data_IF_066757668744
#
_entry.id   IF_066757668744
#
_cell.length_a   1.000
_cell.length_b   1.000
_cell.length_c   1.000
_cell.angle_alpha   90.00
_cell.angle_beta   90.00
_cell.angle_gamma   90.00
#
_symmetry.space_group_name_H-M   'P 1'
#
loop_
_entity.id
_entity.type
_entity.pdbx_description
1 polymer ?
#
# COMPACT_ATOMS: atom_id res chain seq x y z
N UNK A 1 8.50 -12.06 -10.74
CA UNK A 1 9.44 -10.99 -11.44
C UNK A 1 9.27 -10.06 -10.26
N UNK A 2 8.56 -9.45 -10.26
CA UNK A 2 8.06 -8.20 -9.10
C UNK A 2 8.08 -8.78 -7.97
N UNK A 3 7.79 -10.03 -7.41
CA UNK A 3 7.18 -10.31 -5.84
C UNK A 3 9.27 -10.64 -5.30
N UNK A 4 10.11 -10.89 -6.73
CA UNK A 4 11.37 -11.67 -6.64
C UNK A 4 12.42 -9.54 -6.18
N UNK A 5 11.89 -8.86 -7.15
CA UNK A 5 12.47 -7.31 -6.61
C UNK A 5 11.72 -6.36 -5.78
N UNK A 6 10.69 -7.23 -5.08
CA UNK A 6 10.43 -6.41 -3.56
C UNK A 6 10.79 -6.99 -2.84
N UNK A 7 11.60 -8.78 -2.70
CA UNK A 7 11.65 -9.30 -1.91
C UNK A 7 10.62 -9.90 -1.11
N UNK A 8 9.34 -10.02 -1.58
CA UNK A 8 7.89 -10.66 -1.18
C UNK A 8 8.49 -12.44 -1.40
N UNK A 9 8.27 -13.02 -0.51
CA UNK A 9 8.79 -14.40 -0.14
C UNK A 9 6.90 -14.84 -0.30
N UNK A 10 6.02 -15.30 -1.67
CA UNK A 10 5.19 -15.58 -2.10
C UNK A 10 3.97 -15.70 -1.16
N UNK A 11 3.56 -13.79 -0.62
CA UNK A 11 2.75 -14.49 0.45
C UNK A 11 1.26 -14.24 -0.90
N UNK A 12 0.23 -15.77 -0.41
CA UNK A 12 -0.96 -15.86 -1.28
C UNK A 12 -1.44 -15.04 -1.12
N UNK A 13 -1.92 -14.08 -1.85
CA UNK A 13 -3.00 -13.24 -2.17
C UNK A 13 -4.56 -14.23 -1.72
N UNK A 14 -4.89 -14.08 -1.11
CA UNK A 14 -6.28 -14.73 -0.29
C UNK A 14 -7.01 -15.65 -0.88
N UNK A 15 -7.30 -14.84 -2.38
CA UNK A 15 -7.80 -15.57 -3.61
C UNK A 15 -6.97 -14.58 -4.94
N UNK A 16 -6.31 -15.61 -5.69
CA UNK A 16 -5.79 -14.72 -6.97
C UNK A 16 -6.72 -14.45 -8.14
N UNK A 17 -8.06 -15.01 -8.07
CA UNK A 17 -9.21 -15.03 -9.07
C UNK A 17 -10.00 -13.66 -8.96
N UNK A 18 -9.49 -12.90 -7.88
CA UNK A 18 -10.60 -11.81 -7.59
C UNK A 18 -9.38 -10.06 -8.01
N UNK A 19 -7.95 -10.65 -8.41
CA UNK A 19 -7.44 -9.68 -8.44
C UNK A 19 -7.29 -9.47 -10.25
N UNK A 20 -6.79 -7.71 -10.15
CA UNK A 20 -6.93 -7.10 -11.36
C UNK A 20 -5.51 -6.41 -11.29
N UNK A 21 -5.01 -6.76 -12.33
CA UNK A 21 -3.27 -6.06 -12.71
C UNK A 21 -3.52 -5.66 -13.69
N UNK A 22 -2.49 -4.25 -13.75
CA UNK A 22 -2.39 -3.31 -14.60
C UNK A 22 -1.21 -3.20 -14.98
N UNK A 23 -0.76 -3.43 -16.14
CA UNK A 23 0.77 -3.41 -16.99
C UNK A 23 1.03 -1.73 -17.19
N UNK A 24 2.29 -1.22 -16.96
CA UNK A 24 2.82 -0.46 -17.99
C UNK A 24 3.59 -0.26 -19.01
N UNK A 25 3.18 -0.55 -19.98
CA UNK A 25 4.17 -0.95 -21.19
C UNK A 25 4.85 -0.04 -22.59
N UNK A 26 6.22 -0.07 -22.19
CA UNK A 26 7.07 0.92 -22.25
C UNK A 26 6.90 0.93 -24.33
N UNK A 27 7.49 1.70 -25.22
CA UNK A 27 7.69 1.95 -26.37
C UNK A 27 8.20 0.61 -27.12
N UNK A 28 9.38 0.39 -26.87
CA UNK A 28 9.99 -1.25 -26.65
C UNK A 28 9.36 -2.22 -26.47
N UNK A 29 7.81 -2.32 -26.11
CA UNK A 29 7.54 -3.95 -25.51
C UNK A 29 7.86 -4.08 -24.69
N UNK A 30 7.95 -3.49 -23.74
CA UNK A 30 8.45 -4.04 -22.67
C UNK A 30 7.84 -3.85 -20.99
N UNK A 31 7.47 -4.38 -20.14
CA UNK A 31 6.52 -4.24 -19.17
C UNK A 31 8.04 -3.38 -18.46
N UNK A 32 7.85 -2.20 -18.17
CA UNK A 32 8.19 -1.36 -17.13
C UNK A 32 6.90 -0.30 -15.96
N UNK A 33 6.30 -1.41 -15.22
CA UNK A 33 5.67 -1.14 -14.60
C UNK A 33 4.70 -2.27 -14.32
N UNK A 34 4.26 -2.73 -12.86
CA UNK A 34 2.75 -3.63 -12.76
C UNK A 34 2.36 -3.21 -11.33
N UNK A 35 1.21 -2.85 -11.03
CA UNK A 35 0.25 -3.14 -10.49
C UNK A 35 -0.91 -3.94 -10.41
N UNK A 36 -0.79 -4.98 -9.02
CA UNK A 36 -1.81 -5.92 -8.46
C UNK A 36 -2.99 -5.06 -7.56
N UNK A 37 -4.24 -4.85 -7.88
CA UNK A 37 -4.82 -4.43 -7.01
C UNK A 37 -6.21 -5.88 -6.77
N UNK A 38 -6.55 -6.10 -5.57
CA UNK A 38 -7.50 -6.68 -5.31
C UNK A 38 -8.59 -6.13 -4.16
N UNK A 39 -10.12 -6.39 -4.04
CA UNK A 39 -11.13 -5.87 -3.64
C UNK A 39 -11.11 -5.97 -1.78
N UNK A 40 -11.18 -5.11 -1.33
CA UNK A 40 -10.99 -5.46 0.15
C UNK A 40 -12.22 -4.52 0.66
N UNK A 41 -12.49 -4.61 1.90
CA UNK A 41 -13.45 -3.66 2.99
C UNK A 41 -13.38 -2.36 3.45
N UNK A 42 -12.06 -3.01 4.02
CA UNK A 42 -11.70 -1.70 5.06
C UNK A 42 -10.31 -2.06 4.71
N UNK A 43 -9.36 -0.51 5.43
CA UNK A 43 -8.55 -0.50 5.59
C UNK A 43 -8.00 0.38 6.56
N UNK A 44 -6.58 0.62 6.85
CA UNK A 44 -6.69 1.31 8.61
C UNK A 44 -5.78 2.40 8.83
N UNK A 45 -5.63 3.75 9.19
CA UNK A 45 -5.46 5.02 8.56
C UNK A 45 -3.50 4.58 9.12
N UNK A 46 -2.95 5.13 8.73
CA UNK A 46 -1.34 5.01 9.05
C UNK A 46 -1.74 6.89 9.72
N UNK A 47 -0.92 6.45 10.96
CA UNK A 47 -0.64 7.26 11.97
C UNK A 47 0.48 8.48 11.91
N UNK A 48 0.30 10.09 11.68
CA UNK A 48 1.55 10.67 11.77
C UNK A 48 2.26 10.38 13.33
N UNK A 49 3.36 9.66 13.24
CA UNK A 49 4.10 10.02 14.85
C UNK A 49 4.97 11.16 14.85
N UNK A 50 4.87 12.00 16.14
CA UNK A 50 5.55 13.33 16.21
C UNK A 50 6.93 12.96 16.04
N UNK A 51 7.57 13.82 15.35
CA UNK A 51 9.30 13.82 14.85
C UNK A 51 9.96 13.62 16.25
N UNK A 52 10.90 12.87 15.86
CA UNK A 52 11.60 12.32 17.64
C UNK A 52 12.62 13.77 17.77
N UNK A 53 12.60 14.59 19.05
CA UNK A 53 13.71 15.57 19.40
C UNK A 53 14.88 14.88 18.60
N UNK A 54 16.04 15.23 17.94
CA UNK A 54 16.96 14.89 17.45
C UNK A 54 17.65 15.55 16.88
N UNK A 55 19.33 15.29 16.50
CA UNK A 55 19.83 16.24 15.50
C UNK A 55 19.17 15.48 14.27
N UNK A 56 19.57 16.41 12.88
CA UNK A 56 18.92 16.32 11.60
C UNK A 56 19.42 14.66 11.10
N UNK A 57 20.74 14.03 11.31
CA UNK A 57 21.41 13.25 10.81
C UNK A 57 20.82 12.09 11.44
N UNK A 58 19.97 12.06 12.71
CA UNK A 58 19.83 11.20 13.32
C UNK A 58 18.30 10.97 12.96
N UNK A 59 17.30 12.15 12.78
CA UNK A 59 15.89 11.97 12.25
C UNK A 59 15.81 11.46 10.82
N UNK A 60 16.86 11.47 9.75
CA UNK A 60 17.09 10.98 8.65
C UNK A 60 17.06 9.52 8.69
N UNK A 61 18.28 8.52 9.97
CA UNK A 61 18.42 7.34 9.99
C UNK A 61 17.09 7.03 10.57
N UNK A 62 16.76 8.06 11.54
CA UNK A 62 15.21 7.31 12.44
C UNK A 62 14.24 6.94 11.52
N UNK A 63 13.49 7.58 10.35
CA UNK A 63 12.52 7.60 9.06
C UNK A 63 12.76 6.49 8.75
N UNK A 64 13.61 6.36 8.07
CA UNK A 64 14.26 5.09 7.43
C UNK A 64 13.54 3.78 7.83
N UNK A 65 13.74 3.77 9.14
CA UNK A 65 14.66 2.20 9.47
C UNK A 65 12.61 2.31 10.66
N UNK A 66 11.59 2.75 10.78
CA UNK A 66 10.58 2.71 11.37
C UNK A 66 9.50 2.17 11.14
N UNK A 67 9.20 1.38 12.01
CA UNK A 67 7.87 0.41 10.92
C UNK A 67 6.94 2.00 11.74
N UNK A 68 5.48 1.79 10.39
CA UNK A 68 4.70 2.50 10.82
C UNK A 68 3.48 2.13 11.55
N UNK A 69 2.88 2.62 12.40
CA UNK A 69 2.02 2.80 13.25
C UNK A 69 0.43 2.93 12.55
N UNK A 70 -0.81 2.32 12.87
CA UNK A 70 -1.43 2.28 11.99
C UNK A 70 -2.58 2.50 13.66
N UNK A 71 -4.05 3.47 12.72
CA UNK A 71 -5.41 2.92 14.18
C UNK A 71 -5.73 1.81 13.86
N UNK A 72 -6.32 1.74 15.47
CA UNK A 72 -6.93 0.27 15.16
C UNK A 72 -8.51 0.54 14.74
N UNK A 73 -8.81 1.74 14.59
CA UNK A 73 -10.01 1.62 13.94
C UNK A 73 -10.08 1.74 12.56
N UNK A 74 -10.89 0.22 11.61
CA UNK A 74 -10.66 0.22 10.21
C UNK A 74 -11.95 1.26 9.91
N UNK A 75 -11.30 1.87 8.79
CA UNK A 75 -11.90 2.47 7.55
C UNK A 75 -12.40 2.02 6.67
N UNK A 76 -13.64 2.47 5.97
CA UNK A 76 -14.12 1.70 4.63
C UNK A 76 -13.29 2.21 3.74
N UNK A 77 -12.37 0.97 2.68
CA UNK A 77 -11.79 1.34 1.40
C UNK A 77 -12.51 0.26 0.57
N UNK A 78 -12.20 0.17 -0.42
CA UNK A 78 -13.03 -0.53 -1.98
C UNK A 78 -11.78 -1.40 -2.37
N UNK A 79 -10.77 -0.38 -2.53
CA UNK A 79 -9.72 -1.46 -3.39
C UNK A 79 -8.64 -1.74 -2.77
N UNK A 80 -7.79 -2.31 -2.33
CA UNK A 80 -6.54 -2.77 -1.93
C UNK A 80 -5.40 -2.52 -3.03
N UNK A 81 -4.05 -1.47 -3.19
CA UNK A 81 -2.81 -2.33 -3.67
C UNK A 81 -2.13 -2.91 -3.07
N UNK A 82 -2.00 -4.13 -3.83
CA UNK A 82 -1.62 -5.32 -3.19
C UNK A 82 0.44 -5.37 -3.69
N UNK A 83 0.21 -4.51 -4.77
CA UNK A 83 1.77 -4.74 -5.53
C UNK A 83 1.70 -3.55 -5.75
N UNK A 84 2.73 -2.83 -5.58
CA UNK A 84 3.24 -1.47 -7.16
C UNK A 84 4.61 -1.49 -7.58
N UNK A 85 4.53 -1.85 -8.27
CA UNK A 85 6.16 -1.99 -8.57
C UNK A 85 6.39 -0.88 -10.27
N UNK A 86 7.73 -0.33 -10.46
CA UNK A 86 8.33 0.17 -11.67
C UNK A 86 10.04 -0.16 -11.57
N UNK A 87 9.91 -0.30 -12.64
CA UNK A 87 11.62 -0.68 -13.22
C UNK A 87 12.33 0.35 -12.49
N UNK A 88 13.20 0.24 -11.48
CA UNK A 88 14.32 1.00 -11.29
C UNK A 88 14.71 2.17 -12.01
N UNK A 89 15.25 1.93 -12.95
CA UNK A 89 15.61 2.92 -13.75
C UNK A 89 14.78 4.41 -14.68
N UNK A 90 13.24 3.83 -14.31
CA UNK A 90 12.31 4.33 -15.22
C UNK A 90 11.22 4.99 -13.47
N UNK A 91 11.94 4.38 -12.39
CA UNK A 91 11.16 5.62 -11.43
C UNK A 91 11.10 6.52 -11.57
N UNK A 92 10.21 7.41 -11.10
CA UNK A 92 10.25 8.67 -10.69
C UNK A 92 9.85 9.84 -12.06
N UNK A 93 8.57 9.12 -12.98
CA UNK A 93 8.74 9.31 -14.21
C UNK A 93 7.35 9.68 -14.66
N UNK A 94 6.30 9.27 -13.48
CA UNK A 94 4.88 9.25 -13.11
C UNK A 94 4.36 7.99 -13.44
N UNK A 95 4.85 6.88 -13.72
CA UNK A 95 4.88 5.38 -13.54
C UNK A 95 3.31 5.27 -12.91
N UNK A 96 4.10 5.01 -11.88
CA UNK A 96 3.27 4.92 -10.44
C UNK A 96 2.15 5.42 -10.33
N UNK A 97 2.20 6.92 -10.45
CA UNK A 97 0.77 7.77 -10.46
C UNK A 97 -0.16 7.29 -11.51
N UNK A 98 0.32 7.35 -12.39
CA UNK A 98 -0.55 7.14 -14.29
C UNK A 98 -1.14 5.47 -13.67
N UNK A 99 -0.35 4.49 -13.13
CA UNK A 99 -1.18 3.37 -12.89
C UNK A 99 -2.56 3.06 -12.21
N UNK A 100 -2.00 3.94 -10.70
CA UNK A 100 -3.13 4.05 -9.95
C UNK A 100 -4.53 5.36 -10.44
N UNK A 101 -3.92 5.77 -11.31
CA UNK A 101 -5.11 6.58 -11.76
C UNK A 101 -5.61 6.33 -12.85
N UNK A 102 -5.28 5.08 -13.64
CA UNK A 102 -5.76 4.12 -14.62
C UNK A 102 -6.91 3.10 -13.47
N UNK A 103 -6.18 2.88 -12.76
CA UNK A 103 -6.91 2.21 -11.60
C UNK A 103 -8.31 2.72 -10.96
N UNK A 104 -8.22 3.84 -10.57
CA UNK A 104 -8.88 4.52 -10.23
C UNK A 104 -10.34 4.54 -11.10
N UNK A 105 -10.19 4.81 -12.27
CA UNK A 105 -11.13 4.94 -13.40
C UNK A 105 -11.72 3.29 -13.73
N UNK A 106 -10.65 2.80 -13.61
CA UNK A 106 -11.29 1.18 -14.43
C UNK A 106 -11.41 0.22 -12.80
N UNK A 107 -11.34 0.21 -11.48
CA UNK A 107 -11.53 -0.89 -10.48
C UNK A 107 -12.70 -1.29 -10.58
N UNK A 108 -14.10 -0.48 -10.69
CA UNK A 108 -15.34 -0.51 -10.22
C UNK A 108 -16.12 0.31 -11.70
N UNK A 109 -16.66 -0.67 -12.05
CA UNK A 109 -17.44 -0.20 -13.61
C UNK A 109 -18.41 1.26 -13.03
N UNK A 110 -17.91 2.02 -14.09
CA UNK A 110 -19.38 3.43 -13.68
C UNK A 110 -18.72 3.99 -12.60
N UNK A 111 -17.62 4.20 -11.89
CA UNK A 111 -17.26 4.61 -10.94
C UNK A 111 -15.84 4.97 -10.64
N UNK A 112 -15.64 6.20 -10.07
CA UNK A 112 -14.08 6.87 -10.07
C UNK A 112 -13.42 6.58 -8.93
N UNK A 113 -12.76 6.00 -8.53
CA UNK A 113 -12.34 5.81 -6.58
C UNK A 113 -11.66 7.60 -6.17
N UNK A 114 -12.13 7.68 -5.48
CA UNK A 114 -11.39 8.45 -4.59
C UNK A 114 -10.42 8.63 -4.29
N UNK A 115 -9.26 8.72 -3.29
CA UNK A 115 -7.76 8.22 -2.61
C UNK A 115 -8.10 7.61 -1.24
N UNK A 116 -9.30 8.01 -1.00
CA UNK A 116 -9.44 7.32 0.39
C UNK A 116 -10.11 5.94 -0.07
N UNK A 117 -10.66 5.64 -0.61
CA UNK A 117 -11.19 4.59 -1.01
C UNK A 117 -10.43 3.30 -0.85
N UNK A 118 -8.97 4.45 -1.14
CA UNK A 118 -7.76 3.20 -1.92
C UNK A 118 -6.68 2.76 -0.28
N UNK A 119 -6.54 1.44 -0.17
CA UNK A 119 -5.42 1.10 0.94
C UNK A 119 -4.02 0.25 0.37
N UNK A 120 -2.95 0.55 1.00
CA UNK A 120 -1.86 0.00 0.50
C UNK A 120 -1.51 -1.44 1.81
N UNK A 121 -0.91 -2.34 0.93
CA UNK A 121 -0.72 -3.46 1.63
C UNK A 121 0.79 -3.32 1.86
N UNK A 122 1.24 -3.61 3.31
CA UNK A 122 2.36 -3.26 3.80
C UNK A 122 3.53 -2.91 2.77
N UNK A 123 3.08 -1.14 2.85
CA UNK A 123 4.06 -0.33 2.12
C UNK A 123 5.83 -0.81 2.43
N UNK A 124 6.43 -0.96 1.39
CA UNK A 124 7.78 -0.63 1.34
C UNK A 124 8.32 0.78 1.52
N UNK A 125 9.30 1.20 2.05
CA UNK A 125 9.58 2.66 2.46
C UNK A 125 9.61 3.44 1.12
N UNK A 126 9.82 3.18 -0.15
CA UNK A 126 9.96 3.75 -1.20
C UNK A 126 8.31 3.88 -1.71
N UNK A 127 7.23 2.59 -1.30
CA UNK A 127 5.92 2.97 -1.21
C UNK A 127 5.54 3.68 -0.10
N UNK A 128 5.45 4.46 1.03
CA UNK A 128 5.46 4.68 1.86
C UNK A 128 5.52 6.35 1.29
N UNK A 129 6.79 7.09 0.79
CA UNK A 129 7.19 8.06 0.07
C UNK A 129 6.21 8.37 -1.03
N UNK A 130 6.04 7.33 -1.92
CA UNK A 130 5.19 7.32 -2.99
C UNK A 130 3.45 7.50 -2.47
N UNK A 131 3.05 6.80 -1.86
CA UNK A 131 1.46 6.90 -1.43
C UNK A 131 1.52 8.50 -0.73
N UNK A 132 2.55 9.26 0.78
CA UNK A 132 2.12 10.08 0.81
C UNK A 132 2.08 11.01 0.23
N UNK A 133 2.79 11.16 -1.29
CA UNK A 133 3.14 12.26 -1.85
C UNK A 133 1.84 11.91 -2.61
N UNK A 134 1.38 11.04 -3.39
CA UNK A 134 0.04 10.43 -4.00
C UNK A 134 -0.93 11.03 -3.77
N UNK A 135 -1.77 10.75 -2.07
CA UNK A 135 -2.77 10.95 -1.71
C UNK A 135 -2.33 12.29 -1.06
N UNK A 136 -0.85 13.21 -0.90
CA UNK A 136 -1.51 14.62 -0.21
C UNK A 136 -1.44 14.65 0.66
N UNK A 137 -0.83 13.41 2.00
CA UNK A 137 -1.22 13.42 3.05
C UNK A 137 -0.36 12.22 3.57
N UNK A 138 0.56 12.11 4.54
CA UNK A 138 1.19 10.80 5.57
C UNK A 138 -0.01 9.93 5.94
N UNK A 139 -1.08 10.40 5.79
CA UNK A 139 -1.99 9.66 6.62
C UNK A 139 -3.31 9.04 5.43
N UNK A 140 -2.19 7.84 4.73
CA UNK A 140 -2.93 7.54 3.70
C UNK A 140 -3.61 5.75 4.16
N UNK A 141 -4.56 5.04 3.96
CA UNK A 141 -4.62 3.93 4.57
C UNK A 141 -4.08 2.73 4.37
N UNK A 142 -3.78 1.92 4.82
CA UNK A 142 -2.74 0.46 4.66
C UNK A 142 -3.54 -0.75 5.37
N UNK A 143 -3.36 -2.11 4.85
CA UNK A 143 -4.35 -3.43 5.02
C UNK A 143 -3.08 -4.44 5.02
N UNK A 144 -3.78 -5.61 5.11
CA UNK A 144 -2.94 -6.74 5.42
C UNK A 144 -1.79 -6.92 5.72
N UNK A 145 -1.49 -5.51 6.92
CA UNK A 145 -0.20 -5.99 7.31
C UNK A 145 -0.07 -6.89 8.63
N UNK A 146 1.01 -7.26 9.13
CA UNK A 146 1.35 -7.78 10.40
C UNK A 146 0.57 -7.43 11.84
N UNK A 147 -0.31 -7.16 12.16
CA UNK A 147 -0.58 -6.42 13.31
C UNK A 147 0.02 -7.44 14.46
N UNK A 148 1.16 -7.28 15.08
CA UNK A 148 1.56 -7.56 16.63
C UNK A 148 0.10 -8.45 17.30
N UNK A 149 -0.26 -9.32 17.92
CA UNK A 149 -1.25 -10.21 18.06
C UNK A 149 -0.99 -9.60 19.81
N UNK A 150 -2.61 -8.91 19.79
CA UNK A 150 -2.75 -8.61 21.05
C UNK A 150 -3.24 -9.60 21.39
N UNK A 151 -2.59 -11.14 22.21
CA UNK A 151 -3.71 -11.88 23.01
C UNK A 151 -4.61 -11.66 22.76
N UNK A 152 -5.74 -12.94 22.34
CA UNK A 152 -6.98 -12.93 22.34
C UNK A 152 -7.51 -13.31 23.96
N UNK A 153 -8.84 -12.06 24.68
CA UNK A 153 -9.17 -12.56 25.67
C UNK A 153 -10.14 -13.87 25.34
N UNK A 154 -9.97 -15.39 26.15
CA UNK A 154 -11.31 -16.10 26.07
C UNK A 154 -12.92 -15.49 26.92
N UNK A 155 -13.61 -15.60 26.08
CA UNK A 155 -15.12 -14.81 25.92
C UNK A 155 -15.66 -15.86 27.33
N UNK A 156 -15.76 -15.34 28.72
CA UNK A 156 -16.11 -16.24 30.06
C UNK A 156 -17.86 -17.06 29.32
N UNK A 157 -17.42 -17.88 29.01
CA UNK A 157 -18.57 -18.93 29.35
C UNK A 157 -19.68 -18.50 30.35
N UNK A 158 -20.88 -17.94 30.16
CA UNK A 158 -21.66 -17.77 31.38
C UNK A 158 -22.69 -18.80 31.62
N UNK A 159 -22.63 -19.35 32.89
CA UNK A 159 -23.11 -20.38 33.03
C UNK A 159 -25.08 -20.51 32.69
#
# INVERSE_FOLDING_TARGET
MVDNDLGFQQVETKCPSQTKTFLFISNDKKVAGCLIAEHIQEGYRVIEEAVPEGSEGEKVMFERQRAWCCSTTPEPALCGISRIWVFSMLRRRGIASRMIECLRNNFIYGSYLSKEEIAFSDPTPDGKLFATHYCGTSQFLVYNFVSGTRSDQPSRSVV
#
